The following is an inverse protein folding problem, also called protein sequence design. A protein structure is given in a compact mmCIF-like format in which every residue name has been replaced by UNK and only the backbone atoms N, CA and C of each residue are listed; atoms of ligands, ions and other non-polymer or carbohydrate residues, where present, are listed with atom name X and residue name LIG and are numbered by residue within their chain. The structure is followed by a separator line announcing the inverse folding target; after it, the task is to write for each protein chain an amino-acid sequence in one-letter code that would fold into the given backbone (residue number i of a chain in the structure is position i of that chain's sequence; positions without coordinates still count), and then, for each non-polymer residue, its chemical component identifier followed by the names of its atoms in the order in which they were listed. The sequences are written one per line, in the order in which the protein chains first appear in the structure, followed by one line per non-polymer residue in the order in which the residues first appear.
data_IF_836174751362
#
_entry.id   IF_836174751362
#
_cell.length_a   1.000
_cell.length_b   1.000
_cell.length_c   1.000
_cell.angle_alpha   90.00
_cell.angle_beta   90.00
_cell.angle_gamma   90.00
#
_symmetry.space_group_name_H-M   'P 1'
#
loop_
_entity.id
_entity.type
_entity.pdbx_description
1 polymer ?
#
# COMPACT_ATOMS: atom_id res chain seq x y z
N UNK A 1 -23.76 37.84 -39.30
CA UNK A 1 -24.46 36.64 -38.97
C UNK A 1 -24.12 36.19 -37.19
N UNK A 2 -25.17 35.86 -36.49
CA UNK A 2 -25.34 35.49 -35.31
C UNK A 2 -24.20 34.07 -35.18
N UNK A 3 -23.64 33.27 -34.44
CA UNK A 3 -23.33 32.35 -34.30
C UNK A 3 -23.94 31.80 -32.96
N UNK A 4 -25.40 31.13 -33.34
CA UNK A 4 -26.10 30.29 -31.87
C UNK A 4 -24.93 29.48 -31.45
N UNK A 5 -24.73 29.46 -30.08
CA UNK A 5 -23.85 28.43 -28.96
C UNK A 5 -24.94 27.59 -28.38
N UNK A 6 -24.66 26.72 -28.62
CA UNK A 6 -25.49 25.64 -27.68
C UNK A 6 -24.74 25.08 -26.69
N UNK A 7 -24.41 25.46 -25.49
CA UNK A 7 -23.41 25.28 -24.62
C UNK A 7 -24.00 23.67 -24.21
N UNK A 8 -25.36 22.49 -24.19
CA UNK A 8 -25.38 21.17 -24.01
C UNK A 8 -25.23 20.89 -24.99
N UNK A 9 -24.77 21.00 -26.66
CA UNK A 9 -24.46 20.27 -27.59
C UNK A 9 -23.12 20.39 -27.75
N UNK A 10 -23.20 21.31 -28.00
CA UNK A 10 -21.23 22.10 -28.47
C UNK A 10 -20.46 21.34 -27.75
N UNK A 11 -20.77 21.15 -26.30
CA UNK A 11 -19.89 20.80 -25.22
C UNK A 11 -20.11 19.68 -24.91
N UNK A 12 -21.14 18.80 -25.32
CA UNK A 12 -21.36 17.06 -24.94
C UNK A 12 -20.62 16.22 -25.36
N UNK A 13 -19.64 16.84 -26.18
CA UNK A 13 -18.20 15.56 -26.04
C UNK A 13 -16.96 16.16 -25.93
N UNK A 14 -16.95 17.32 -25.04
CA UNK A 14 -15.80 17.50 -24.30
C UNK A 14 -15.42 16.34 -22.99
N UNK A 15 -14.55 15.84 -23.67
CA UNK A 15 -13.77 15.11 -22.25
C UNK A 15 -14.02 15.96 -20.96
N UNK A 16 -14.97 15.16 -20.11
CA UNK A 16 -14.93 16.02 -18.52
C UNK A 16 -13.69 15.90 -18.09
N UNK A 17 -12.86 15.22 -18.03
CA UNK A 17 -11.72 14.45 -17.70
C UNK A 17 -12.18 13.79 -16.20
N UNK A 18 -13.57 12.88 -16.32
CA UNK A 18 -13.65 12.69 -14.25
C UNK A 18 -13.46 11.42 -14.95
N UNK A 19 -12.91 11.04 -13.83
CA UNK A 19 -12.65 9.67 -13.56
C UNK A 19 -13.56 9.14 -12.23
N UNK A 20 -14.22 7.76 -12.42
CA UNK A 20 -14.79 7.16 -11.53
C UNK A 20 -13.91 6.95 -10.53
N UNK A 21 -14.14 7.49 -8.98
CA UNK A 21 -13.52 7.19 -7.66
C UNK A 21 -14.56 6.18 -6.70
N UNK A 22 -14.07 5.49 -6.17
CA UNK A 22 -14.84 4.64 -4.91
C UNK A 22 -13.83 5.20 -3.88
N UNK A 23 -14.57 6.17 -2.76
CA UNK A 23 -14.09 5.99 -1.48
C UNK A 23 -14.80 4.55 -1.03
N UNK A 24 -13.91 4.27 -0.11
CA UNK A 24 -13.66 3.19 1.35
C UNK A 24 -13.49 3.78 2.36
N UNK A 25 -14.19 3.75 3.76
CA UNK A 25 -14.04 4.23 4.83
C UNK A 25 -13.66 3.02 5.80
N UNK A 26 -12.71 3.03 6.88
CA UNK A 26 -12.22 2.79 7.54
C UNK A 26 -13.27 1.82 8.38
N UNK A 27 -14.27 2.23 8.52
CA UNK A 27 -15.42 2.26 9.64
C UNK A 27 -16.28 0.76 9.27
N UNK A 28 -15.87 0.74 8.31
CA UNK A 28 -16.90 -0.67 7.18
C UNK A 28 -18.14 -0.07 6.84
N UNK A 29 -18.48 1.13 6.58
CA UNK A 29 -19.72 1.73 5.96
C UNK A 29 -19.74 1.33 4.50
N UNK A 30 -20.76 1.48 3.60
CA UNK A 30 -20.51 1.15 2.73
C UNK A 30 -20.33 2.26 1.56
N UNK A 31 -19.72 1.70 0.60
CA UNK A 31 -18.69 2.68 -0.52
C UNK A 31 -19.45 4.23 -1.05
N UNK A 32 -18.61 4.79 -1.28
CA UNK A 32 -19.30 6.10 -1.96
C UNK A 32 -18.63 5.98 -3.39
N UNK A 33 -19.37 6.32 -4.34
CA UNK A 33 -18.53 6.25 -5.55
C UNK A 33 -19.11 7.69 -6.44
N UNK A 34 -18.04 8.52 -6.29
CA UNK A 34 -18.04 10.30 -7.25
C UNK A 34 -17.16 10.08 -8.51
N UNK A 35 -17.50 11.02 -9.16
CA UNK A 35 -16.77 11.67 -10.35
C UNK A 35 -15.35 12.82 -10.23
N UNK A 36 -14.64 12.41 -10.31
CA UNK A 36 -13.50 13.23 -9.88
C UNK A 36 -12.52 13.74 -11.04
N UNK A 37 -11.96 14.95 -10.76
CA UNK A 37 -10.91 14.74 -11.29
C UNK A 37 -9.21 14.85 -11.03
N UNK A 38 -8.74 13.78 -11.60
CA UNK A 38 -7.02 13.64 -11.43
C UNK A 38 -6.33 14.81 -12.10
N UNK A 39 -5.95 15.65 -10.78
CA UNK A 39 -5.55 17.03 -10.80
C UNK A 39 -4.08 17.06 -11.51
N UNK A 40 -3.19 16.08 -10.64
CA UNK A 40 -1.99 15.69 -10.49
C UNK A 40 -1.69 14.60 -10.19
N UNK A 41 -0.34 14.08 -10.58
CA UNK A 41 -0.10 12.41 -9.87
C UNK A 41 1.87 12.30 -9.90
N UNK A 42 1.74 12.01 -8.98
CA UNK A 42 3.39 12.38 -8.64
C UNK A 42 4.18 10.81 -8.43
N UNK A 43 5.15 10.51 -9.22
CA UNK A 43 6.15 8.98 -9.01
C UNK A 43 6.80 9.33 -8.42
N UNK A 44 6.98 9.23 -7.46
CA UNK A 44 8.24 9.15 -6.54
C UNK A 44 9.08 7.65 -6.17
N UNK A 45 10.08 7.48 -5.92
CA UNK A 45 10.68 6.56 -5.05
C UNK A 45 10.55 5.83 -3.69
N UNK A 46 9.73 5.17 -3.55
CA UNK A 46 9.63 4.89 -1.56
C UNK A 46 11.36 4.54 -1.32
N UNK A 47 11.70 5.85 -0.34
CA UNK A 47 13.47 5.46 -0.07
C UNK A 47 13.91 5.23 -0.93
N UNK A 48 15.59 4.33 -1.02
CA UNK A 48 16.28 4.31 -1.84
C UNK A 48 16.66 2.97 -1.67
N UNK A 49 15.28 2.50 -2.64
CA UNK A 49 15.07 1.25 -2.67
C UNK A 49 14.99 1.07 -4.06
N UNK A 50 16.29 1.42 -4.42
CA UNK A 50 16.85 1.20 -6.40
C UNK A 50 15.38 1.02 -7.21
N UNK A 51 14.14 1.53 -6.81
CA UNK A 51 13.16 1.36 -7.63
C UNK A 51 11.98 0.15 -7.51
N UNK A 52 12.63 -0.90 -6.31
CA UNK A 52 12.01 -1.59 -6.14
C UNK A 52 10.14 -1.41 -5.71
N UNK A 53 10.32 0.14 -4.71
CA UNK A 53 9.26 0.19 -4.30
C UNK A 53 8.92 1.72 -4.57
N UNK A 54 7.31 2.19 -5.08
CA UNK A 54 7.11 3.32 -5.58
C UNK A 54 6.04 3.71 -4.75
N UNK A 55 6.11 5.05 -4.99
CA UNK A 55 5.06 6.40 -4.29
C UNK A 55 4.58 6.72 -5.05
N UNK A 56 2.82 7.14 -5.41
CA UNK A 56 2.04 7.76 -6.13
C UNK A 56 1.45 8.49 -5.20
N UNK A 57 1.40 9.69 -5.43
CA UNK A 57 0.63 11.01 -4.92
C UNK A 57 -0.23 11.41 -5.42
N UNK A 58 -1.51 11.34 -5.51
CA UNK A 58 -2.43 12.06 -6.65
C UNK A 58 -3.11 13.13 -6.07
N UNK A 59 -3.50 13.87 -6.85
CA UNK A 59 -4.28 15.10 -6.05
C UNK A 59 -5.33 15.35 -6.91
N UNK A 60 -6.58 14.66 -6.22
CA UNK A 60 -7.88 14.80 -6.64
C UNK A 60 -9.13 15.97 -6.23
N UNK A 61 -9.40 16.35 -7.57
CA UNK A 61 -10.89 17.46 -7.12
C UNK A 61 -12.26 16.66 -7.49
N UNK A 62 -13.12 16.85 -6.92
CA UNK A 62 -14.27 16.34 -7.16
C UNK A 62 -15.22 17.18 -6.08
N UNK A 63 -16.92 17.02 -6.26
CA UNK A 63 -18.00 17.21 -5.64
C UNK A 63 -18.07 16.71 -4.70
N UNK A 64 -18.47 16.91 -3.38
CA UNK A 64 -19.06 16.16 -2.33
C UNK A 64 -20.54 15.58 -2.26
N UNK A 65 -21.07 14.74 -2.40
CA UNK A 65 -22.66 14.67 -2.01
C UNK A 65 -23.04 15.22 -0.74
N UNK A 66 -24.19 16.24 -0.95
CA UNK A 66 -24.97 16.57 -0.31
C UNK A 66 -25.87 15.57 1.07
N UNK A 67 -25.27 15.94 2.11
CA UNK A 67 -25.57 14.75 3.48
C UNK A 67 -25.18 13.74 3.72
N UNK A 68 -24.25 13.33 2.93
CA UNK A 68 -23.04 12.48 3.47
C UNK A 68 -21.73 12.72 4.15
N UNK A 69 -20.98 12.50 4.95
CA UNK A 69 -20.01 13.08 5.97
C UNK A 69 -18.89 13.25 5.08
N UNK A 70 -18.20 13.67 5.09
CA UNK A 70 -16.92 14.53 4.21
C UNK A 70 -16.07 13.06 4.47
N UNK A 71 -15.05 12.91 3.51
CA UNK A 71 -13.84 11.78 4.08
C UNK A 71 -12.80 12.18 4.66
N UNK A 72 -12.70 11.30 5.60
CA UNK A 72 -11.36 11.30 6.23
C UNK A 72 -10.40 10.82 5.78
N UNK A 73 -8.98 11.72 6.37
CA UNK A 73 -7.84 10.84 6.39
C UNK A 73 -7.66 9.91 7.01
N UNK A 74 -6.77 8.53 6.14
CA UNK A 74 -6.88 7.41 6.07
C UNK A 74 -7.80 6.41 5.57
N UNK A 75 -9.66 6.60 4.86
CA UNK A 75 -9.94 6.72 4.04
C UNK A 75 -9.12 6.23 2.34
N UNK A 76 -9.70 4.55 1.89
CA UNK A 76 -9.10 4.61 0.76
C UNK A 76 -9.90 5.05 -0.65
N UNK A 77 -9.30 5.47 -1.24
CA UNK A 77 -9.73 6.24 -3.13
C UNK A 77 -9.38 4.95 -3.73
N UNK A 78 -10.54 4.16 -4.32
CA UNK A 78 -10.17 3.46 -5.59
C UNK A 78 -10.75 4.06 -7.10
N UNK A 79 -9.52 4.16 -7.73
CA UNK A 79 -9.55 4.95 -9.19
C UNK A 79 -10.44 3.37 -10.26
N UNK A 80 -10.73 4.20 -11.28
CA UNK A 80 -11.27 3.64 -12.15
C UNK A 80 -10.33 2.16 -12.92
N UNK A 81 -9.28 2.33 -12.86
CA UNK A 81 -8.15 1.41 -12.62
C UNK A 81 -7.88 0.34 -11.60
N UNK A 82 -8.32 0.60 -10.69
CA UNK A 82 -8.69 0.09 -9.37
C UNK A 82 -7.14 0.28 -8.41
N UNK A 83 -6.67 1.28 -9.07
CA UNK A 83 -5.40 1.77 -7.97
C UNK A 83 -6.04 2.21 -6.89
N UNK A 84 -5.56 1.73 -4.97
CA UNK A 84 -6.24 2.11 -3.95
C UNK A 84 -5.02 2.99 -3.44
N UNK A 85 -5.29 4.31 -3.13
CA UNK A 85 -4.55 5.12 -2.03
C UNK A 85 -5.31 5.14 -1.04
N UNK A 86 -4.27 5.51 -0.27
CA UNK A 86 -4.94 6.08 1.18
C UNK A 86 -4.73 7.78 1.11
N UNK A 87 -6.22 8.21 1.67
CA UNK A 87 -6.40 10.01 2.12
C UNK A 87 -5.23 10.46 3.26
N UNK A 88 -4.53 10.91 2.55
CA UNK A 88 -3.55 11.96 3.27
C UNK A 88 -3.95 12.81 3.69
N UNK A 89 -4.78 13.80 2.64
CA UNK A 89 -5.05 15.06 3.03
C UNK A 89 -6.36 15.36 2.69
N UNK A 90 -7.84 15.67 2.89
CA UNK A 90 -8.50 16.44 2.80
C UNK A 90 -8.73 17.93 2.83
N UNK A 91 -9.08 18.70 1.63
CA UNK A 91 -9.30 20.07 1.92
C UNK A 91 -10.51 20.63 1.34
N UNK A 92 -10.93 21.71 1.89
CA UNK A 92 -11.79 22.74 0.71
C UNK A 92 -10.86 23.58 -0.42
N UNK A 93 -11.79 23.42 -1.24
CA UNK A 93 -11.06 24.71 -2.63
C UNK A 93 -11.64 25.97 -1.97
N UNK A 94 -11.58 26.86 -2.94
CA UNK A 94 -11.86 28.42 -2.81
C UNK A 94 -13.61 28.80 -3.66
N UNK A 95 -14.47 28.59 -2.69
CA UNK A 95 -16.09 28.58 -3.04
C UNK A 95 -16.31 27.49 -2.43
N UNK A 96 -15.87 26.55 -1.58
CA UNK A 96 -16.49 26.20 -0.79
C UNK A 96 -17.29 24.75 -1.57
N UNK A 97 -17.20 24.49 -3.02
CA UNK A 97 -18.07 23.55 -3.74
C UNK A 97 -17.11 22.06 -4.02
N UNK A 98 -16.02 22.31 -3.81
CA UNK A 98 -15.10 21.07 -4.85
C UNK A 98 -14.06 20.47 -3.17
N UNK A 99 -13.84 19.18 -3.00
CA UNK A 99 -12.77 18.88 -2.01
C UNK A 99 -11.56 18.83 -2.79
N UNK A 100 -10.26 19.22 -2.44
CA UNK A 100 -8.87 18.92 -3.13
C UNK A 100 -8.75 17.88 -1.59
N UNK A 101 -8.26 16.42 -2.11
CA UNK A 101 -7.60 15.41 -1.84
C UNK A 101 -6.38 15.09 -2.20
N UNK A 102 -5.69 14.65 -1.33
CA UNK A 102 -4.55 13.94 -1.66
C UNK A 102 -4.28 12.48 -1.50
N UNK A 103 -4.54 11.74 -2.13
CA UNK A 103 -4.14 10.13 -1.73
C UNK A 103 -3.03 10.19 -2.30
N UNK A 104 -1.84 8.98 -1.44
CA UNK A 104 -0.69 8.17 -2.12
C UNK A 104 -1.07 6.67 -1.87
N UNK A 105 -0.33 5.94 -2.93
CA UNK A 105 -0.43 4.71 -2.98
C UNK A 105 1.32 4.30 -2.86
N UNK A 106 1.66 3.37 -2.04
CA UNK A 106 2.69 2.56 -2.60
C UNK A 106 2.61 1.13 -2.78
N UNK A 107 3.56 1.08 -3.97
CA UNK A 107 3.17 -0.41 -4.97
C UNK A 107 4.89 -0.55 -4.85
N UNK A 108 4.82 -2.35 -4.61
CA UNK A 108 6.03 -2.92 -5.10
C UNK A 108 6.54 -2.81 -6.70
N UNK A 109 7.40 -2.75 -7.29
CA UNK A 109 7.54 -2.75 -8.62
C UNK A 109 7.71 -4.27 -9.02
N UNK A 110 6.66 -4.67 -10.07
CA UNK A 110 6.18 -6.52 -10.25
C UNK A 110 8.04 -7.00 -10.44
N UNK A 111 8.78 -6.75 -11.52
CA UNK A 111 9.72 -6.80 -12.30
C UNK A 111 11.21 -7.65 -10.20
N UNK A 112 11.01 -6.76 -8.75
CA UNK A 112 11.78 -7.21 -8.63
C UNK A 112 11.20 -7.35 -7.35
N UNK A 113 9.56 -7.33 -7.25
CA UNK A 113 9.00 -8.37 -6.02
C UNK A 113 9.39 -9.84 -6.58
N UNK A 114 9.14 -10.71 -5.72
CA UNK A 114 9.22 -11.79 -5.43
C UNK A 114 8.03 -12.28 -4.69
N UNK A 115 7.40 -13.90 -5.22
CA UNK A 115 6.39 -14.41 -4.19
C UNK A 115 7.26 -15.17 -2.95
N UNK A 116 6.79 -14.92 -1.81
CA UNK A 116 6.77 -15.35 -0.45
C UNK A 116 5.38 -16.23 -0.11
N UNK A 117 5.55 -17.25 0.49
CA UNK A 117 4.65 -17.59 1.76
C UNK A 117 5.19 -17.07 3.28
N UNK A 118 3.82 -16.65 3.95
CA UNK A 118 4.00 -16.38 5.63
C UNK A 118 3.53 -17.64 5.97
N UNK A 119 4.74 -18.34 7.00
CA UNK A 119 4.52 -19.75 7.81
C UNK A 119 4.65 -19.34 9.14
N UNK A 120 3.98 -19.82 10.15
CA UNK A 120 3.98 -20.11 11.34
C UNK A 120 4.08 -21.13 11.96
N UNK A 121 4.99 -20.83 13.24
CA UNK A 121 5.39 -21.97 13.46
C UNK A 121 4.88 -22.48 15.05
N UNK A 122 4.40 -23.45 15.08
CA UNK A 122 3.71 -24.28 16.58
C UNK A 122 4.83 -25.09 17.14
N UNK A 123 5.50 -24.41 18.44
CA UNK A 123 6.69 -25.17 19.13
C UNK A 123 5.72 -25.57 20.45
N UNK A 124 6.19 -27.08 20.60
CA UNK A 124 5.75 -27.53 21.84
C UNK A 124 7.37 -27.96 22.69
N UNK A 125 7.30 -28.06 24.08
CA UNK A 125 8.46 -28.90 24.96
C UNK A 125 8.21 -30.46 25.08
N UNK A 126 8.90 -31.34 24.30
CA UNK A 126 8.48 -32.66 24.66
C UNK A 126 9.52 -33.14 25.31
N UNK A 127 10.09 -32.19 26.12
CA UNK A 127 11.49 -32.57 26.74
C UNK A 127 12.50 -32.77 26.63
N UNK A 128 13.15 -32.84 25.50
CA UNK A 128 14.00 -32.21 24.98
C UNK A 128 14.58 -30.95 24.64
N UNK A 129 13.42 -30.25 24.72
CA UNK A 129 13.28 -29.04 24.21
C UNK A 129 12.37 -28.59 23.30
N UNK A 130 12.45 -27.24 22.91
CA UNK A 130 10.79 -26.77 22.22
C UNK A 130 11.19 -27.27 20.59
N UNK A 131 10.41 -27.99 20.35
CA UNK A 131 10.27 -28.60 19.12
C UNK A 131 9.00 -28.05 17.99
N UNK A 132 9.18 -28.01 16.71
CA UNK A 132 7.84 -27.73 15.73
C UNK A 132 7.47 -28.66 15.89
N UNK A 133 6.19 -28.59 15.95
CA UNK A 133 5.12 -29.64 15.86
C UNK A 133 4.20 -30.02 14.81
N UNK A 134 3.54 -28.51 14.41
CA UNK A 134 3.19 -28.01 13.21
C UNK A 134 3.13 -26.24 12.59
N UNK A 135 3.06 -26.29 11.38
CA UNK A 135 3.22 -25.34 10.68
C UNK A 135 1.86 -24.61 10.06
N UNK A 136 1.82 -23.81 10.11
CA UNK A 136 0.35 -22.97 9.44
C UNK A 136 1.15 -21.45 8.27
N UNK A 137 0.26 -22.14 7.25
CA UNK A 137 0.29 -20.99 6.63
C UNK A 137 -0.20 -19.56 6.74
N UNK A 138 -0.04 -18.50 6.84
CA UNK A 138 -0.85 -17.39 7.40
C UNK A 138 -1.45 -16.65 6.24
N UNK A 139 -0.07 -16.72 5.44
CA UNK A 139 -0.41 -16.11 3.79
C UNK A 139 0.11 -16.43 2.57
N UNK A 140 -0.21 -17.14 1.51
CA UNK A 140 -0.26 -18.32 0.54
C UNK A 140 0.64 -17.04 -0.95
N UNK A 141 1.63 -17.35 -1.37
CA UNK A 141 2.37 -16.53 -2.49
C UNK A 141 1.83 -14.86 -2.51
N UNK A 142 2.37 -14.26 -1.32
CA UNK A 142 2.03 -12.62 -0.94
C UNK A 142 3.51 -12.81 -1.34
N UNK A 143 3.43 -11.19 -1.95
CA UNK A 143 4.50 -10.09 -3.03
C UNK A 143 5.10 -9.35 -1.87
N UNK A 144 6.62 -9.88 -1.73
CA UNK A 144 7.59 -9.35 -1.45
C UNK A 144 8.86 -9.17 -1.85
N UNK A 145 9.37 -7.53 -1.56
CA UNK A 145 10.65 -7.37 -1.69
C UNK A 145 11.45 -7.19 -0.88
N UNK A 146 12.31 -8.29 -0.54
CA UNK A 146 13.36 -8.90 0.22
C UNK A 146 14.89 -8.36 -0.38
N UNK A 147 15.81 -7.19 0.97
CA UNK A 147 17.10 -6.41 0.50
C UNK A 147 18.23 -6.64 1.75
N UNK A 148 18.65 -6.91 1.67
CA UNK A 148 19.68 -6.82 3.04
C UNK A 148 19.71 -5.29 3.56
N UNK A 149 19.78 -5.29 4.73
CA UNK A 149 19.99 -3.82 5.06
C UNK A 149 21.39 -3.46 5.99
N UNK A 150 22.10 -2.54 5.33
CA UNK A 150 23.44 -2.20 5.65
C UNK A 150 23.85 -2.47 7.01
N UNK A 151 24.54 -3.71 7.55
CA UNK A 151 25.37 -3.68 8.61
C UNK A 151 26.53 -3.21 8.54
N UNK A 152 27.04 -1.45 10.12
CA UNK A 152 27.89 -1.35 10.02
C UNK A 152 29.39 -2.00 9.76
N UNK A 153 30.73 -1.70 8.88
CA UNK A 153 31.33 -2.40 8.77
C UNK A 153 32.29 -2.46 9.72
N UNK A 154 32.79 -3.48 10.34
CA UNK A 154 33.16 -4.11 11.78
C UNK A 154 32.91 -4.84 12.25
N UNK A 155 31.60 -5.82 12.28
CA UNK A 155 30.23 -6.51 13.08
C UNK A 155 30.84 -7.76 12.47
N UNK A 156 31.74 -8.46 12.70
CA UNK A 156 31.85 -9.77 11.54
C UNK A 156 31.20 -10.90 12.10
N UNK A 157 30.64 -10.80 13.85
CA UNK A 157 29.95 -11.65 14.02
C UNK A 157 28.15 -11.38 14.38
N UNK A 158 27.91 -10.09 13.17
CA UNK A 158 26.48 -10.15 13.59
C UNK A 158 25.99 -10.84 11.94
N UNK A 159 24.86 -11.92 12.60
CA UNK A 159 24.04 -12.20 11.39
C UNK A 159 23.32 -11.08 10.28
N UNK A 160 23.65 -11.79 9.24
CA UNK A 160 22.71 -10.32 8.29
C UNK A 160 21.19 -10.40 8.28
N UNK A 161 21.11 -9.19 8.83
CA UNK A 161 19.74 -9.07 8.39
C UNK A 161 19.14 -8.43 6.96
N UNK A 162 17.97 -9.05 6.79
CA UNK A 162 16.91 -8.18 5.84
C UNK A 162 15.72 -7.14 5.88
N UNK A 163 15.56 -6.38 4.96
CA UNK A 163 14.15 -5.99 5.42
C UNK A 163 13.04 -6.78 4.36
N UNK A 164 12.05 -7.25 4.63
CA UNK A 164 11.19 -7.21 3.63
C UNK A 164 9.92 -6.38 3.76
N UNK A 165 9.35 -6.08 2.23
CA UNK A 165 8.41 -4.89 2.31
C UNK A 165 7.72 -5.80 1.69
N UNK A 166 6.18 -6.08 1.89
CA UNK A 166 5.31 -6.59 1.59
C UNK A 166 3.97 -5.65 1.02
N UNK A 167 3.42 -6.33 -0.17
CA UNK A 167 2.18 -5.13 -0.97
C UNK A 167 1.22 -5.30 -0.04
N UNK A 168 0.73 -6.05 0.61
CA UNK A 168 -0.18 -6.02 1.58
C UNK A 168 0.02 -6.45 2.92
N UNK A 169 -1.01 -5.71 4.09
CA UNK A 169 -0.96 -5.48 5.14
C UNK A 169 -1.27 -7.72 5.86
N UNK A 170 -0.52 -8.46 6.22
CA UNK A 170 -0.14 -9.59 6.87
C UNK A 170 -0.02 -9.52 8.03
N UNK A 171 -0.86 -10.49 8.64
CA UNK A 171 -0.78 -11.01 10.31
C UNK A 171 0.58 -11.34 10.62
N UNK A 172 1.38 -10.82 10.47
CA UNK A 172 3.30 -11.53 10.57
C UNK A 172 3.57 -11.12 12.26
N UNK A 173 3.79 -12.51 12.81
CA UNK A 173 4.07 -12.15 14.27
C UNK A 173 6.28 -12.19 14.07
N UNK A 174 6.65 -12.02 15.01
CA UNK A 174 7.65 -12.23 15.37
C UNK A 174 7.83 -13.58 15.12
N UNK A 175 9.14 -14.54 14.74
CA UNK A 175 9.57 -15.50 14.86
C UNK A 175 8.45 -16.23 13.63
N UNK A 176 7.66 -15.76 12.68
CA UNK A 176 7.15 -16.20 11.49
C UNK A 176 8.11 -16.39 11.02
N UNK A 177 8.05 -17.54 9.57
CA UNK A 177 8.93 -17.87 7.94
C UNK A 177 8.71 -17.05 7.34
N UNK A 178 9.08 -16.33 6.49
CA UNK A 178 8.83 -15.79 5.01
C UNK A 178 9.80 -16.64 4.27
N UNK A 179 9.27 -17.37 3.82
CA UNK A 179 9.28 -18.92 2.79
C UNK A 179 9.67 -18.42 1.16
N UNK A 180 10.35 -18.05 0.17
CA UNK A 180 10.77 -17.94 -0.89
C UNK A 180 10.37 -19.17 -1.51
N UNK A 181 9.98 -19.45 -2.53
CA UNK A 181 9.67 -20.64 -3.38
C UNK A 181 10.95 -21.70 -3.94
N UNK A 182 11.15 -21.13 -4.01
CA UNK A 182 13.02 -21.66 -4.89
C UNK A 182 14.12 -21.34 -3.63
N UNK A 183 13.89 -20.41 -2.84
CA UNK A 183 15.40 -19.35 -2.18
C UNK A 183 15.62 -19.76 -0.97
N UNK A 184 16.17 -19.00 0.14
CA UNK A 184 16.35 -18.92 0.98
C UNK A 184 15.39 -18.56 2.62
N UNK A 185 14.88 -19.00 3.19
CA UNK A 185 13.72 -18.77 4.46
C UNK A 185 14.58 -17.81 5.24
N UNK A 186 13.78 -16.59 5.89
CA UNK A 186 14.28 -15.53 6.60
C UNK A 186 13.15 -15.47 7.63
N UNK A 187 14.15 -15.48 9.30
CA UNK A 187 13.09 -15.59 10.47
C UNK A 187 13.02 -13.94 10.36
N UNK A 188 11.59 -13.56 10.37
CA UNK A 188 10.72 -12.26 11.17
C UNK A 188 10.98 -12.08 12.89
N UNK A 189 12.14 -11.16 12.31
CA UNK A 189 12.94 -10.59 13.94
C UNK A 189 12.72 -9.21 14.77
N UNK A 190 12.11 -8.38 13.72
CA UNK A 190 11.23 -7.58 14.09
C UNK A 190 10.02 -6.74 13.46
N UNK A 191 9.17 -6.65 13.56
CA UNK A 191 8.00 -6.05 13.04
C UNK A 191 8.16 -4.14 13.33
N UNK A 192 8.28 -3.46 11.83
CA UNK A 192 8.26 -1.90 11.75
C UNK A 192 6.80 -1.60 11.61
N UNK A 193 6.06 -0.94 12.48
CA UNK A 193 5.06 -0.22 12.10
C UNK A 193 5.24 0.56 11.02
N UNK A 194 4.13 0.62 9.43
CA UNK A 194 4.42 1.23 8.33
C UNK A 194 4.74 2.72 8.98
N UNK A 195 3.95 2.95 10.03
CA UNK A 195 4.41 4.66 10.47
C UNK A 195 3.47 5.62 9.83
N UNK A 196 2.86 5.22 9.36
CA UNK A 196 1.95 6.34 8.48
C UNK A 196 0.72 5.54 7.31
N UNK A 197 -0.21 6.50 7.23
CA UNK A 197 -1.30 6.03 6.11
C UNK A 197 -0.69 5.84 4.58
N UNK A 198 -1.23 5.03 4.04
CA UNK A 198 -0.92 4.31 2.66
C UNK A 198 1.00 4.15 2.21
N UNK A 199 1.38 3.38 3.38
CA UNK A 199 2.90 2.85 3.81
C UNK A 199 2.58 1.46 3.90
N UNK A 200 4.15 1.11 3.31
CA UNK A 200 3.73 -0.93 3.04
C UNK A 200 4.00 -1.32 4.38
N UNK A 201 3.98 -2.54 4.11
CA UNK A 201 3.98 -3.26 5.26
C UNK A 201 5.56 -3.85 5.08
N UNK A 202 6.33 -3.35 6.15
CA UNK A 202 7.92 -3.51 6.35
C UNK A 202 8.23 -4.60 7.94
N UNK A 203 8.88 -5.79 7.83
CA UNK A 203 9.71 -6.43 8.47
C UNK A 203 10.97 -6.53 8.40
N UNK A 204 11.99 -6.69 9.51
CA UNK A 204 13.16 -6.73 9.52
C UNK A 204 13.33 -8.60 10.47
N UNK A 205 14.14 -9.21 9.20
CA UNK A 205 14.19 -10.89 9.57
C UNK A 205 15.83 -10.82 9.07
N UNK A 206 16.50 -12.33 9.47
CA UNK A 206 17.43 -12.87 9.52
C UNK A 206 17.31 -13.72 8.56
N UNK A 207 18.34 -14.69 8.08
CA UNK A 207 18.43 -15.53 7.48
C UNK A 207 18.44 -16.82 7.90
N UNK A 208 17.56 -18.32 7.87
CA UNK A 208 17.74 -19.08 8.42
C UNK A 208 18.67 -20.16 7.85
N UNK A 209 19.60 -21.04 8.56
CA UNK A 209 20.70 -21.25 7.85
C UNK A 209 20.17 -22.69 7.18
#
# INVERSE_FOLDING_TARGET
MAIAWNAAGDFGALLDGLETLTLHRNRGEEPTTIAAWRFSSERSELADSGGALLRVDTVWQFEWPQGVDPPEVGDQLIDSHGNCGALLTVGRLRGETRLRCVSREARLHHGRSQSIDVVRQAWEDLGEGAEVVSEETIAASARAVIRPIATAFGDEQSTPRYSAVLDSPIAIAKDDLLRTHEGPQYRVTTLTDPGGLGSLFTVEATLVA
#
